data_IF_409735606652
#
_entry.id   IF_409735606652
#
_cell.length_a   1.000
_cell.length_b   1.000
_cell.length_c   1.000
_cell.angle_alpha   90.00
_cell.angle_beta   90.00
_cell.angle_gamma   90.00
#
_symmetry.space_group_name_H-M   'P 1'
#
loop_
_entity.id
_entity.type
_entity.pdbx_description
1 polymer ?
#
# COMPACT_ATOMS: atom_id res chain seq x y z
N UNK A 1 -4.03 -1.11 19.62
CA UNK A 1 -3.45 -1.53 18.27
C UNK A 1 -2.74 -0.70 17.56
N UNK A 2 -3.48 0.68 17.40
CA UNK A 2 -2.59 1.96 16.31
C UNK A 2 -0.77 2.30 17.08
N UNK A 3 -0.81 2.10 17.87
CA UNK A 3 0.74 2.74 18.24
C UNK A 3 1.64 1.72 17.45
N UNK A 4 1.43 0.62 16.88
CA UNK A 4 2.38 -0.17 16.60
C UNK A 4 2.66 -0.03 15.16
N UNK A 5 1.36 0.10 14.39
CA UNK A 5 0.89 1.04 12.75
C UNK A 5 1.77 2.21 12.51
N UNK A 6 1.92 3.14 13.27
CA UNK A 6 3.02 4.33 13.50
C UNK A 6 4.65 3.78 13.05
N UNK A 7 4.58 2.86 13.68
CA UNK A 7 6.17 2.63 13.27
C UNK A 7 6.59 2.71 12.02
N UNK A 8 5.10 1.91 11.21
CA UNK A 8 5.59 1.92 9.62
C UNK A 8 5.36 3.28 8.93
N UNK A 9 5.24 4.22 9.23
CA UNK A 9 5.30 5.76 8.78
C UNK A 9 6.61 5.66 8.05
N UNK A 10 7.53 6.02 8.86
CA UNK A 10 8.95 6.03 7.63
C UNK A 10 8.89 5.21 6.78
N UNK A 11 8.30 4.05 6.94
CA UNK A 11 8.62 2.86 5.60
C UNK A 11 7.80 3.74 4.22
N UNK A 12 6.60 4.03 5.02
CA UNK A 12 5.56 3.98 3.84
C UNK A 12 5.92 5.18 3.16
N UNK A 13 5.85 6.37 3.59
CA UNK A 13 7.14 7.80 3.37
C UNK A 13 7.82 7.64 2.42
N UNK A 14 8.95 6.78 2.43
CA UNK A 14 10.35 6.05 1.97
C UNK A 14 9.82 5.54 0.92
N UNK A 15 9.13 4.36 0.62
CA UNK A 15 7.86 3.98 -0.33
C UNK A 15 7.43 4.85 -1.61
N UNK A 16 6.99 5.90 -0.71
CA UNK A 16 6.45 7.08 -1.17
C UNK A 16 6.70 7.92 -2.21
N UNK A 17 7.90 8.16 -1.75
CA UNK A 17 9.47 8.98 -2.06
C UNK A 17 10.01 8.25 -3.50
N UNK A 18 10.72 7.23 -3.00
CA UNK A 18 10.77 6.16 -4.36
C UNK A 18 9.69 5.64 -5.20
N UNK A 19 8.73 5.97 -5.19
CA UNK A 19 7.83 5.64 -6.27
C UNK A 19 7.57 7.11 -6.95
N UNK A 20 7.57 7.96 -6.29
CA UNK A 20 7.47 9.90 -6.81
C UNK A 20 8.50 9.51 -8.18
N UNK A 21 10.31 9.09 -7.45
CA UNK A 21 11.62 9.64 -8.28
C UNK A 21 11.00 8.47 -9.34
N UNK A 22 11.54 7.26 -8.85
CA UNK A 22 11.35 5.91 -9.83
C UNK A 22 10.34 5.22 -10.36
N UNK A 23 9.03 5.61 -9.95
CA UNK A 23 8.22 4.71 -10.53
C UNK A 23 7.85 3.59 -9.84
N UNK A 24 8.60 3.26 -8.90
CA UNK A 24 8.56 1.54 -8.64
C UNK A 24 8.50 1.58 -6.89
N UNK A 25 7.82 0.62 -6.40
CA UNK A 25 8.26 -0.02 -5.01
C UNK A 25 9.23 -1.08 -4.79
N UNK A 26 10.53 -0.23 -4.40
CA UNK A 26 11.75 -1.54 -4.30
C UNK A 26 11.37 -2.43 -3.54
N UNK A 27 11.50 -3.75 -3.80
CA UNK A 27 11.30 -5.00 -2.92
C UNK A 27 11.88 -5.01 -1.72
N UNK A 28 13.44 -4.74 -2.23
CA UNK A 28 14.45 -3.99 -0.65
C UNK A 28 13.94 -3.23 0.30
N UNK A 29 12.92 -2.92 0.10
CA UNK A 29 12.26 -2.16 1.46
C UNK A 29 11.22 -2.54 1.62
N UNK A 30 10.17 -3.49 0.42
CA UNK A 30 9.03 -3.66 1.45
C UNK A 30 9.13 -5.40 1.80
N UNK A 31 9.95 -5.70 1.32
CA UNK A 31 10.01 -7.57 1.73
C UNK A 31 10.37 -7.39 3.13
N UNK A 32 11.82 -6.64 3.46
CA UNK A 32 12.00 -6.87 4.46
C UNK A 32 10.87 -5.90 5.93
N UNK A 33 10.15 -5.07 5.32
CA UNK A 33 8.96 -4.46 6.16
C UNK A 33 7.83 -5.30 6.75
N UNK A 34 7.84 -6.16 5.67
CA UNK A 34 6.91 -6.95 5.50
C UNK A 34 7.02 -8.33 6.59
N UNK A 35 8.31 -8.96 6.37
CA UNK A 35 8.57 -9.77 7.55
C UNK A 35 9.29 -8.47 8.58
N UNK A 36 9.01 -8.05 8.89
CA UNK A 36 9.49 -6.85 10.22
C UNK A 36 8.28 -6.98 10.94
N UNK A 37 6.56 -6.29 10.16
CA UNK A 37 5.42 -6.91 10.45
C UNK A 37 4.97 -7.60 10.98
N UNK A 38 5.34 -8.61 10.47
CA UNK A 38 4.56 -10.18 10.88
C UNK A 38 5.82 -10.87 11.87
N UNK A 39 6.91 -10.34 12.30
CA UNK A 39 7.62 -10.95 13.35
C UNK A 39 7.28 -10.05 14.71
N UNK A 40 6.97 -8.67 14.44
CA UNK A 40 6.30 -7.88 15.19
C UNK A 40 4.94 -8.51 15.54
N UNK A 41 4.12 -9.23 14.71
CA UNK A 41 2.56 -9.34 15.15
C UNK A 41 2.87 -10.74 15.92
N UNK A 42 3.75 -11.72 15.46
CA UNK A 42 4.19 -12.86 16.26
C UNK A 42 4.51 -12.78 17.75
N UNK A 43 5.53 -11.87 17.77
CA UNK A 43 5.61 -11.60 19.87
C UNK A 43 4.85 -10.81 20.29
N UNK A 44 3.93 -10.46 19.34
CA UNK A 44 2.41 -10.10 20.13
C UNK A 44 1.12 -10.63 20.58
N UNK A 45 1.43 -11.94 19.75
CA UNK A 45 0.77 -13.07 19.86
C UNK A 45 -0.84 -12.56 18.59
N UNK A 46 -0.33 -12.20 17.66
CA UNK A 46 -1.53 -11.88 16.78
C UNK A 46 -0.96 -12.39 15.50
N UNK A 47 -0.05 -12.89 15.24
CA UNK A 47 0.74 -13.66 14.11
C UNK A 47 -0.39 -14.38 12.54
N UNK A 48 -1.74 -14.74 13.12
CA UNK A 48 -2.78 -15.39 12.59
C UNK A 48 -3.43 -13.90 11.78
N UNK A 49 -3.76 -12.50 12.54
CA UNK A 49 -4.68 -11.84 12.22
C UNK A 49 -3.37 -10.68 11.08
N UNK A 50 -2.18 -10.71 11.47
CA UNK A 50 -1.71 -10.19 10.65
C UNK A 50 -1.01 -10.92 9.18
N UNK A 51 -1.11 -12.29 9.55
CA UNK A 51 -0.49 -12.92 8.36
C UNK A 51 -2.03 -13.08 7.24
N UNK A 52 -3.55 -13.00 8.07
CA UNK A 52 -4.45 -13.14 7.03
C UNK A 52 -4.66 -11.97 6.64
N UNK A 53 -4.61 -10.69 7.04
CA UNK A 53 -4.42 -8.86 6.69
C UNK A 53 -3.20 -9.51 5.30
N UNK A 54 -2.09 -9.76 5.43
CA UNK A 54 -0.91 -9.42 4.78
C UNK A 54 -1.27 -10.68 3.58
N UNK A 55 -2.62 -11.55 3.36
CA UNK A 55 -2.80 -12.59 2.33
C UNK A 55 -3.73 -11.48 1.72
N UNK A 56 -4.62 -11.11 2.66
CA UNK A 56 -6.12 -10.73 2.37
C UNK A 56 -5.46 -9.14 0.72
N UNK A 57 -4.82 -8.45 1.58
CA UNK A 57 -3.92 -6.89 0.98
C UNK A 57 -3.18 -7.69 -0.39
N UNK A 58 -2.45 -9.14 -0.45
CA UNK A 58 -1.88 -9.78 -1.71
C UNK A 58 -3.16 -9.70 -2.59
N UNK A 59 -4.36 -10.82 -1.74
CA UNK A 59 -5.20 -11.28 -3.17
C UNK A 59 -5.88 -9.96 -3.71
N UNK A 60 -5.78 -8.76 -2.89
CA UNK A 60 -7.53 -7.97 -3.77
C UNK A 60 -6.37 -7.24 -4.96
N UNK A 61 -4.92 -7.07 -4.62
CA UNK A 61 -4.38 -6.33 -5.92
C UNK A 61 -3.87 -7.67 -6.95
N UNK A 62 -3.80 -9.12 -6.42
CA UNK A 62 -3.87 -9.97 -7.38
C UNK A 62 -4.46 -9.99 -9.10
N UNK A 63 -5.47 -9.55 -9.10
CA UNK A 63 -6.13 -9.26 -10.30
C UNK A 63 -5.04 -8.16 -10.98
N UNK A 64 -4.93 -7.19 -10.61
CA UNK A 64 -4.81 -5.80 -11.72
C UNK A 64 -3.20 -6.52 -12.24
N UNK A 65 -2.52 -6.84 -11.40
CA UNK A 65 -1.03 -7.70 -11.33
C UNK A 65 -1.62 -8.23 -12.98
N UNK A 66 -2.57 -9.75 -12.39
CA UNK A 66 -2.35 -10.10 -13.75
C UNK A 66 -3.29 -9.21 -15.24
N UNK A 67 -3.54 -8.84 -15.10
CA UNK A 67 -4.25 -7.35 -16.32
C UNK A 67 -3.09 -6.99 -16.57
N UNK A 68 -2.03 -7.06 -15.87
CA UNK A 68 -0.93 -5.80 -16.34
C UNK A 68 -1.25 -4.44 -15.63
N UNK A 69 -1.96 -3.99 -15.07
CA UNK A 69 -2.56 -2.50 -14.92
C UNK A 69 -1.61 -2.03 -13.93
N UNK A 70 -0.77 -2.74 -12.49
CA UNK A 70 -0.36 -2.43 -11.73
C UNK A 70 0.89 -3.35 -11.18
N UNK A 71 2.05 -2.98 -11.08
CA UNK A 71 3.29 -3.65 -10.58
C UNK A 71 2.97 -4.14 -9.69
N UNK A 72 4.13 -5.79 -9.83
CA UNK A 72 4.29 -6.67 -8.72
C UNK A 72 4.74 -5.37 -7.33
N UNK A 73 5.48 -4.79 -7.08
CA UNK A 73 5.73 -4.25 -6.30
C UNK A 73 4.58 -3.52 -5.29
N UNK A 74 3.98 -2.97 -6.06
CA UNK A 74 2.28 -2.57 -5.56
C UNK A 74 1.40 -3.34 -4.56
N UNK A 75 1.26 -4.53 -5.56
CA UNK A 75 1.32 -5.77 -4.51
C UNK A 75 1.77 -6.34 -3.51
N UNK A 76 2.98 -6.44 -3.46
CA UNK A 76 3.81 -6.73 -2.25
C UNK A 76 3.52 -5.38 -1.32
N UNK A 77 3.45 -4.30 -1.15
CA UNK A 77 2.80 -3.50 -0.84
C UNK A 77 1.46 -3.37 -0.09
N UNK A 78 0.63 -3.77 -0.96
CA UNK A 78 -0.90 -4.32 -0.01
C UNK A 78 -0.43 -4.91 0.74
N UNK A 79 0.34 -6.14 0.64
CA UNK A 79 0.48 -7.00 1.48
C UNK A 79 1.11 -6.81 2.79
N UNK A 80 1.85 -5.85 2.83
CA UNK A 80 2.71 -5.12 3.99
C UNK A 80 1.49 -4.67 4.61
N UNK A 81 0.81 -3.69 3.58
CA UNK A 81 -0.38 -2.47 4.36
C UNK A 81 -1.75 -3.93 5.36
N UNK A 82 -1.86 -4.84 4.89
CA UNK A 82 -2.45 -5.73 5.48
C UNK A 82 -1.70 -6.47 6.82
N UNK A 83 -0.43 -6.47 6.51
CA UNK A 83 0.28 -7.51 7.50
C UNK A 83 0.36 -6.25 8.93
N UNK A 84 0.10 -5.20 9.09
CA UNK A 84 0.62 -4.10 9.47
C UNK A 84 -0.97 -3.32 10.22
N UNK A 85 -2.30 -3.67 9.41
CA UNK A 85 -3.48 -3.09 9.84
C UNK A 85 -4.43 -4.32 9.86
N UNK A 86 -4.36 -5.32 9.29
CA UNK A 86 -5.09 -6.27 9.54
C UNK A 86 -5.90 -5.65 8.30
N UNK A 87 -7.42 -6.75 8.10
CA UNK A 87 -7.52 -7.27 7.03
C UNK A 87 -8.46 -5.74 6.15
N UNK A 88 -9.57 -5.37 7.09
CA UNK A 88 -10.20 -4.42 7.70
C UNK A 88 -9.28 -3.26 7.38
N UNK A 89 -8.64 -2.96 8.17
CA UNK A 89 -7.72 -1.84 8.03
C UNK A 89 -7.34 -1.30 6.83
N UNK A 90 -6.77 -2.57 6.27
CA UNK A 90 -6.47 -2.71 4.82
C UNK A 90 -7.28 -2.72 3.93
N UNK A 91 -8.08 -3.06 3.75
CA UNK A 91 -9.19 -2.66 2.99
C UNK A 91 -9.93 -1.12 2.80
N UNK A 92 -9.79 -0.56 4.03
CA UNK A 92 -10.12 0.66 4.33
C UNK A 92 -8.92 1.61 3.84
N UNK A 93 -7.58 1.62 3.90
CA UNK A 93 -6.51 2.14 3.29
C UNK A 93 -6.10 2.12 1.62
N UNK A 94 -6.58 0.43 0.91
CA UNK A 94 -6.54 0.50 -0.12
C UNK A 94 -7.52 1.56 -0.77
N UNK A 95 -8.52 0.83 -0.10
CA UNK A 95 -10.04 1.84 -0.89
C UNK A 95 -10.01 2.97 -1.04
N UNK A 96 -9.49 4.11 -0.21
CA UNK A 96 -8.74 5.21 0.00
C UNK A 96 -8.06 5.91 -0.79
N UNK A 97 -7.06 4.68 -1.10
CA UNK A 97 -5.68 5.13 -1.94
C UNK A 97 -6.13 5.02 -3.44
N UNK A 98 -7.17 3.77 -3.53
CA UNK A 98 -7.46 3.76 -4.87
C UNK A 98 -8.93 5.02 -4.84
N UNK A 99 -9.64 5.31 -4.45
CA UNK A 99 -10.58 6.21 -4.58
C UNK A 99 -9.77 8.00 -4.84
N UNK A 100 -8.37 8.09 -4.24
CA UNK A 100 -7.78 9.25 -4.37
C UNK A 100 -6.88 9.54 -5.09
N UNK A 101 -6.75 7.85 -5.68
CA UNK A 101 -6.25 8.00 -7.50
C UNK A 101 -6.80 7.88 -8.10
N UNK A 102 -7.99 7.47 -7.95
CA UNK A 102 -9.12 7.92 -9.09
C UNK A 102 -9.83 9.40 -9.41
N UNK A 103 -9.58 9.77 -8.10
CA UNK A 103 -10.18 12.09 -7.89
C UNK A 103 -8.86 12.27 -8.76
N UNK A 104 -7.44 11.84 -8.09
CA UNK A 104 -6.15 12.54 -9.06
C UNK A 104 -5.85 12.72 -10.51
N UNK A 105 -6.56 11.35 -11.21
CA UNK A 105 -6.52 10.85 -12.01
C UNK A 105 -7.76 11.61 -12.78
N UNK A 106 -8.63 11.69 -12.55
CA UNK A 106 -10.22 12.49 -13.41
C UNK A 106 -9.32 13.85 -13.27
N UNK A 107 -8.78 14.81 -12.23
CA UNK A 107 -8.91 16.43 -12.04
C UNK A 107 -7.51 16.55 -13.16
N UNK A 108 -6.82 15.76 -12.89
CA UNK A 108 -5.20 15.59 -13.93
C UNK A 108 -5.69 15.67 -15.73
N UNK A 109 -7.10 15.02 -15.75
CA UNK A 109 -7.59 14.49 -16.98
C UNK A 109 -8.48 15.77 -17.56
N UNK A 110 -9.00 15.92 -16.55
CA UNK A 110 -9.90 17.13 -16.95
C UNK A 110 -9.29 18.84 -17.02
N UNK A 111 -7.84 19.06 -16.51
CA UNK A 111 -6.64 19.95 -16.75
C UNK A 111 -6.38 20.00 -17.90
N UNK A 112 -6.30 18.51 -18.75
CA UNK A 112 -5.97 18.57 -19.58
C UNK A 112 -4.18 18.49 -19.59
N UNK A 113 -3.79 18.14 -18.58
CA UNK A 113 -2.19 18.30 -18.01
C UNK A 113 -1.63 16.74 -17.94
N UNK A 114 -2.49 15.75 -18.31
CA UNK A 114 -1.79 13.90 -18.93
C UNK A 114 -2.42 13.55 -19.91
N UNK A 115 -1.68 12.48 -20.32
CA UNK A 115 -1.73 11.30 -21.38
C UNK A 115 -2.52 10.30 -20.95
N UNK A 116 -3.16 9.52 -21.16
CA UNK A 116 -4.01 8.15 -20.56
C UNK A 116 -2.66 7.34 -20.63
N UNK A 117 -1.75 7.22 -21.01
CA UNK A 117 -0.74 6.39 -20.94
C UNK A 117 0.61 6.80 -19.64
N UNK A 118 0.09 8.13 -19.16
CA UNK A 118 0.88 8.34 -17.78
C UNK A 118 0.56 7.42 -16.70
N UNK A 119 1.76 6.65 -16.14
CA UNK A 119 1.63 5.99 -14.71
C UNK A 119 1.08 7.13 -13.90
N UNK A 120 0.53 6.67 -12.83
CA UNK A 120 0.02 7.21 -11.50
C UNK A 120 0.77 6.76 -10.42
N UNK A 121 1.49 6.96 -9.57
CA UNK A 121 2.31 6.30 -8.81
C UNK A 121 1.69 6.23 -7.51
N UNK A 122 1.40 4.95 -7.28
CA UNK A 122 0.81 4.19 -5.81
C UNK A 122 0.96 4.37 -5.04
N UNK A 123 2.21 4.39 -4.56
CA UNK A 123 2.89 4.68 -3.51
C UNK A 123 2.63 6.09 -2.23
N UNK A 124 2.27 7.48 -2.90
CA UNK A 124 2.12 8.65 -2.50
C UNK A 124 0.22 8.12 -2.00
N UNK A 125 -0.24 7.77 -2.88
CA UNK A 125 -2.19 7.20 -2.48
C UNK A 125 -1.90 6.36 -1.33
N UNK A 126 -1.03 5.08 -0.99
CA UNK A 126 -1.04 4.24 -0.58
C UNK A 126 -0.66 4.60 1.07
N UNK A 127 0.49 5.73 1.05
CA UNK A 127 1.11 6.85 2.60
C UNK A 127 -0.52 7.32 2.88
N UNK A 128 -1.33 7.51 2.12
CA UNK A 128 -2.59 8.89 2.28
C UNK A 128 -3.55 7.65 3.43
N UNK A 129 -3.77 6.29 2.24
CA UNK A 129 -4.40 5.47 2.62
C UNK A 129 -4.10 4.74 4.22
N UNK A 130 -3.03 4.84 4.17
CA UNK A 130 -2.15 4.15 5.55
C UNK A 130 -2.50 5.31 6.34
N UNK A 131 -2.09 6.78 6.69
CA UNK A 131 -2.55 7.50 7.38
C UNK A 131 -4.05 7.74 7.81
N UNK A 132 -4.90 7.40 6.84
CA UNK A 132 -6.71 7.31 6.82
C UNK A 132 -6.91 6.52 7.45
N UNK A 133 -6.30 5.29 7.53
CA UNK A 133 -6.99 4.01 8.03
C UNK A 133 -6.35 4.11 9.48
N UNK A 134 -5.33 4.64 10.31
CA UNK A 134 -4.39 4.64 11.28
C UNK A 134 -5.60 5.58 12.10
N UNK A 135 -5.60 6.94 11.63
CA UNK A 135 -6.80 7.75 12.35
C UNK A 135 -8.18 7.54 12.66
#
# INVERSE_FOLDING_TARGET
>A
MQASEMLFFPIFLALAYFDVKYRRLPDFIVLPSLGLALLIALVRGCFVPAALGAAFGFVIMLPGVLLNLQGGGDLKASALLGAVMGWLGAFQALFLSLAAIGVFALIMRVLGKRKPEDRIPFGPFLLLGFIGGVL
#
